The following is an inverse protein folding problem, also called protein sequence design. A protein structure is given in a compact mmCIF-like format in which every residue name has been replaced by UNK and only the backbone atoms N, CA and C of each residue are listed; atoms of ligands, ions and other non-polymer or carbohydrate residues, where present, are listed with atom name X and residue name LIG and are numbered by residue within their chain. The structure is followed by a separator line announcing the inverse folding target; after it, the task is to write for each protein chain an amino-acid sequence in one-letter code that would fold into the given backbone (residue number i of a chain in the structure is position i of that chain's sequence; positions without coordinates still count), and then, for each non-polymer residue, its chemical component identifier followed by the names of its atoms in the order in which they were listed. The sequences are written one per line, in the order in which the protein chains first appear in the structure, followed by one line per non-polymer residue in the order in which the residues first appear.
data_IF_000252250642
#
_entry.id   IF_000252250642
#
_cell.length_a   1.000
_cell.length_b   1.000
_cell.length_c   1.000
_cell.angle_alpha   90.00
_cell.angle_beta   90.00
_cell.angle_gamma   90.00
#
_symmetry.space_group_name_H-M   'P 1'
#
loop_
_entity.id
_entity.type
_entity.pdbx_description
1 polymer ?
#
# COMPACT_ATOMS: atom_id res chain seq x y z
N UNK A 1 -20.84 23.19 35.80
CA UNK A 1 -20.16 22.61 34.49
C UNK A 1 -19.17 21.39 34.52
N UNK A 2 -19.77 20.13 34.24
CA UNK A 2 -19.52 18.85 34.93
C UNK A 2 -18.43 19.03 33.41
N UNK A 3 -17.47 18.45 33.32
CA UNK A 3 -16.70 17.76 32.35
C UNK A 3 -16.70 16.30 32.38
N UNK A 4 -17.70 15.67 31.19
CA UNK A 4 -17.27 14.05 31.06
C UNK A 4 -16.33 13.61 30.55
N UNK A 5 -15.68 12.82 31.00
CA UNK A 5 -14.43 12.01 30.40
C UNK A 5 -15.24 11.14 29.56
N UNK A 6 -14.39 10.56 27.98
CA UNK A 6 -14.88 10.02 27.45
C UNK A 6 -14.23 8.61 27.69
N UNK A 7 -15.23 7.01 28.15
CA UNK A 7 -14.43 6.09 28.72
C UNK A 7 -13.93 5.25 27.45
N UNK A 8 -12.51 4.52 28.10
CA UNK A 8 -12.18 3.61 27.13
C UNK A 8 -13.20 2.40 26.05
N UNK A 9 -13.57 2.36 25.35
CA UNK A 9 -13.74 1.16 25.27
C UNK A 9 -13.51 -0.19 25.96
N UNK A 10 -14.60 -1.06 27.12
CA UNK A 10 -13.68 -2.17 27.65
C UNK A 10 -14.54 -3.48 26.80
N UNK A 11 -13.77 -4.06 25.84
CA UNK A 11 -13.75 -5.36 25.26
C UNK A 11 -14.61 -6.09 26.30
N UNK A 12 -15.68 -5.87 26.15
CA UNK A 12 -16.51 -6.93 27.11
C UNK A 12 -16.21 -8.27 26.42
N UNK A 13 -15.50 -9.31 26.81
CA UNK A 13 -14.86 -10.37 26.24
C UNK A 13 -16.20 -11.61 27.26
N UNK A 14 -17.42 -11.86 26.19
CA UNK A 14 -18.34 -12.31 26.89
C UNK A 14 -17.88 -13.73 26.58
N UNK A 15 -17.34 -14.54 27.77
CA UNK A 15 -17.09 -15.48 28.14
C UNK A 15 -18.45 -16.38 27.94
N UNK A 16 -18.67 -17.45 27.05
CA UNK A 16 -19.85 -17.82 26.70
C UNK A 16 -20.47 -18.61 28.32
N UNK A 17 -21.38 -19.32 28.41
CA UNK A 17 -21.98 -20.31 29.51
C UNK A 17 -20.99 -21.38 29.63
N UNK A 18 -20.52 -21.89 30.20
CA UNK A 18 -20.02 -23.14 30.73
C UNK A 18 -21.00 -23.99 30.54
N UNK A 19 -21.65 -25.13 29.45
CA UNK A 19 -22.10 -26.22 29.47
C UNK A 19 -21.24 -27.19 29.82
N UNK A 20 -21.60 -27.96 30.28
CA UNK A 20 -20.73 -29.11 30.86
C UNK A 20 -20.68 -30.48 29.62
N UNK A 21 -19.09 -30.55 29.37
CA UNK A 21 -18.37 -31.61 28.30
C UNK A 21 -19.09 -32.40 27.58
N UNK A 22 -19.60 -32.21 26.65
CA UNK A 22 -18.76 -33.49 25.41
C UNK A 22 -18.03 -33.87 25.15
N UNK A 23 -17.35 -35.15 25.93
CA UNK A 23 -16.22 -35.57 25.56
C UNK A 23 -16.35 -35.70 23.74
N UNK A 24 -15.22 -34.69 23.42
CA UNK A 24 -14.76 -34.56 21.75
C UNK A 24 -14.77 -33.54 20.99
N UNK A 25 -15.09 -32.46 21.50
CA UNK A 25 -14.58 -31.04 20.82
C UNK A 25 -13.37 -30.85 20.11
N UNK A 26 -13.43 -30.97 18.96
CA UNK A 26 -11.81 -31.04 18.39
C UNK A 26 -11.17 -29.45 19.19
N UNK A 27 -10.39 -29.86 20.00
CA UNK A 27 -8.97 -28.65 20.37
C UNK A 27 -8.88 -27.65 19.49
N UNK A 28 -9.12 -26.62 19.38
CA UNK A 28 -9.31 -25.39 18.86
C UNK A 28 -7.51 -25.39 18.36
N UNK A 29 -7.29 -25.84 17.39
CA UNK A 29 -5.72 -25.82 17.73
C UNK A 29 -5.35 -24.21 17.49
N UNK A 30 -4.67 -24.07 18.61
CA UNK A 30 -4.58 -22.58 18.61
C UNK A 30 -3.72 -22.05 17.38
N UNK A 31 -4.31 -20.81 17.35
CA UNK A 31 -4.04 -20.01 15.67
C UNK A 31 -2.79 -20.14 16.33
N UNK A 32 -1.51 -20.09 15.71
CA UNK A 32 -0.37 -19.45 15.96
C UNK A 32 -0.31 -18.14 15.47
N UNK A 33 -0.32 -17.05 16.15
CA UNK A 33 -0.25 -15.51 16.15
C UNK A 33 0.89 -15.27 14.98
N UNK A 34 0.33 -14.62 14.07
CA UNK A 34 1.70 -14.34 12.65
C UNK A 34 2.61 -13.78 13.25
N UNK A 35 3.81 -14.20 13.62
CA UNK A 35 4.76 -13.45 14.10
C UNK A 35 5.34 -12.08 13.16
N UNK A 36 6.40 -11.16 13.44
CA UNK A 36 6.79 -10.45 12.00
C UNK A 36 6.87 -10.69 10.68
N UNK A 37 7.79 -12.02 10.71
CA UNK A 37 8.14 -12.66 9.29
C UNK A 37 6.78 -12.80 8.95
N UNK A 38 5.80 -13.75 8.87
CA UNK A 38 4.74 -13.90 8.34
C UNK A 38 4.00 -12.61 7.98
N UNK A 39 3.72 -11.73 8.94
CA UNK A 39 3.01 -10.28 8.80
C UNK A 39 3.70 -9.76 7.88
N UNK A 40 5.23 -9.92 7.42
CA UNK A 40 6.00 -8.88 6.16
C UNK A 40 6.02 -9.70 4.76
N UNK A 41 6.12 -11.16 4.99
CA UNK A 41 5.84 -12.10 3.46
C UNK A 41 4.96 -11.91 3.09
N UNK A 42 3.66 -11.65 3.66
CA UNK A 42 2.12 -11.62 3.54
C UNK A 42 2.34 -10.28 2.71
N UNK A 43 2.36 -9.18 3.49
CA UNK A 43 2.09 -7.88 3.11
C UNK A 43 3.21 -8.01 1.56
N UNK A 44 4.63 -8.30 1.43
CA UNK A 44 5.08 -7.97 0.24
C UNK A 44 4.68 -9.10 -0.79
N UNK A 45 4.08 -9.92 -0.59
CA UNK A 45 3.23 -10.86 -1.36
C UNK A 45 2.24 -9.90 -1.98
N UNK A 46 1.44 -9.35 -1.20
CA UNK A 46 0.10 -8.60 -1.23
C UNK A 46 0.45 -7.37 -2.16
N UNK A 47 1.35 -6.71 -2.24
CA UNK A 47 2.09 -5.42 -2.80
C UNK A 47 2.48 -5.78 -3.86
N UNK A 48 3.50 -6.60 -4.27
CA UNK A 48 3.77 -7.03 -5.41
C UNK A 48 2.41 -7.59 -6.49
N UNK A 49 1.89 -8.24 -5.99
CA UNK A 49 0.37 -8.29 -6.41
C UNK A 49 -0.29 -7.27 -7.40
N UNK A 50 -0.89 -6.42 -6.18
CA UNK A 50 -0.89 -5.25 -7.01
C UNK A 50 -0.50 -4.13 -7.41
N UNK A 51 0.79 -4.12 -7.59
CA UNK A 51 2.11 -3.53 -8.61
C UNK A 51 1.85 -4.31 -9.78
N UNK A 52 1.31 -5.95 -9.99
CA UNK A 52 1.80 -6.62 -11.32
C UNK A 52 0.21 -6.53 -11.60
N UNK A 53 -0.67 -6.66 -11.64
CA UNK A 53 -2.03 -5.79 -11.56
C UNK A 53 -2.02 -4.72 -12.02
N UNK A 54 -1.12 -3.13 -11.27
CA UNK A 54 -0.99 -2.25 -12.15
C UNK A 54 -0.80 -2.42 -13.65
N UNK A 55 0.12 -2.74 -13.42
CA UNK A 55 0.84 -2.76 -15.20
C UNK A 55 0.60 -3.26 -15.93
N UNK A 56 -0.36 -4.45 -15.78
CA UNK A 56 -1.22 -4.89 -16.50
C UNK A 56 -2.60 -3.86 -16.96
N UNK A 57 -3.23 -3.59 -15.77
CA UNK A 57 -4.10 -2.95 -16.53
C UNK A 57 -3.25 -1.25 -17.32
N UNK A 58 -2.50 -1.09 -16.85
CA UNK A 58 -2.14 0.27 -17.54
C UNK A 58 -1.44 -0.20 -18.87
N UNK A 59 -1.04 -1.52 -19.12
CA UNK A 59 -0.30 -1.59 -20.73
C UNK A 59 -2.24 -2.03 -21.48
N UNK A 60 -3.08 -2.69 -20.70
CA UNK A 60 -4.13 -2.67 -21.10
C UNK A 60 -5.01 -1.18 -22.05
N UNK A 61 -4.26 -0.01 -21.00
CA UNK A 61 -5.14 0.70 -21.45
C UNK A 61 -6.36 1.13 -20.27
N UNK A 62 -6.54 0.08 -19.59
CA UNK A 62 -7.45 -0.29 -18.71
C UNK A 62 -7.74 0.95 -17.48
N UNK A 63 -8.24 2.05 -18.07
CA UNK A 63 -7.90 3.62 -16.94
C UNK A 63 -8.57 3.71 -15.19
N UNK A 64 -10.05 2.55 -15.50
CA UNK A 64 -10.29 2.51 -14.54
C UNK A 64 -10.02 1.45 -13.42
N UNK A 65 -9.20 0.67 -13.91
CA UNK A 65 -8.66 -0.32 -12.96
C UNK A 65 -7.03 -0.03 -12.50
N UNK A 66 -6.82 0.82 -13.20
CA UNK A 66 -5.98 1.92 -13.28
C UNK A 66 -6.12 2.95 -11.76
N UNK A 67 -7.20 3.49 -11.78
CA UNK A 67 -7.61 4.68 -11.08
C UNK A 67 -7.49 3.60 -9.81
N UNK A 68 -8.12 2.36 -9.52
CA UNK A 68 -8.24 2.02 -8.23
C UNK A 68 -6.98 1.45 -7.52
N UNK A 69 -6.69 0.75 -8.36
CA UNK A 69 -5.06 -0.11 -8.06
C UNK A 69 -3.71 1.04 -7.80
N UNK A 70 -3.95 2.06 -7.94
CA UNK A 70 -3.34 3.20 -7.81
C UNK A 70 -3.14 3.69 -6.28
N UNK A 71 -4.43 3.89 -5.73
CA UNK A 71 -4.88 4.56 -4.18
C UNK A 71 -4.62 3.51 -3.75
N UNK A 72 -5.17 2.24 -3.94
CA UNK A 72 -4.85 0.88 -2.83
C UNK A 72 -3.22 0.53 -2.88
N UNK A 73 -2.62 1.18 -3.39
CA UNK A 73 -1.35 0.73 -3.89
C UNK A 73 -0.63 1.44 -2.81
N UNK A 74 -0.75 3.20 -3.26
CA UNK A 74 -0.55 3.95 -2.22
C UNK A 74 -0.49 4.11 -0.93
N UNK A 75 -1.61 3.69 -0.46
CA UNK A 75 -1.90 3.10 1.20
C UNK A 75 -1.68 2.24 1.60
N UNK A 76 -0.94 0.70 0.40
CA UNK A 76 -0.70 -0.27 1.08
C UNK A 76 1.23 -0.03 1.22
N UNK A 77 1.91 0.50 0.07
CA UNK A 77 2.84 0.95 0.48
C UNK A 77 3.18 2.27 1.63
N UNK A 78 2.20 3.39 1.90
CA UNK A 78 2.28 3.93 2.59
C UNK A 78 2.82 3.36 4.44
N UNK A 79 1.72 2.40 4.36
CA UNK A 79 1.37 1.63 5.35
C UNK A 79 2.17 0.66 6.04
N UNK A 80 2.80 -0.06 4.50
CA UNK A 80 4.40 -0.83 4.71
C UNK A 80 5.33 -0.27 5.55
N UNK A 81 5.46 0.92 4.31
CA UNK A 81 6.70 1.95 5.23
C UNK A 81 6.23 2.12 6.74
N UNK A 82 5.34 2.80 7.20
CA UNK A 82 4.89 3.37 8.14
C UNK A 82 5.48 2.42 9.26
N UNK A 83 5.33 0.61 9.22
CA UNK A 83 5.23 -0.59 9.94
C UNK A 83 6.88 -0.78 9.96
N UNK A 84 8.18 -0.44 8.96
CA UNK A 84 9.45 -0.67 8.64
C UNK A 84 9.74 0.47 9.27
N UNK A 85 9.38 1.84 8.95
CA UNK A 85 10.22 3.08 9.81
C UNK A 85 10.03 3.00 11.16
N UNK A 86 8.94 2.68 11.95
CA UNK A 86 8.13 3.04 12.78
C UNK A 86 8.68 1.75 14.23
N UNK A 87 8.87 0.86 13.51
CA UNK A 87 9.09 -1.17 13.90
C UNK A 87 10.42 -1.31 13.69
N UNK A 88 10.78 -2.07 12.25
CA UNK A 88 11.76 -2.96 12.36
C UNK A 88 13.55 -1.82 12.28
N UNK A 89 13.18 -0.61 11.42
CA UNK A 89 14.14 0.51 11.79
C UNK A 89 14.92 0.40 13.06
N UNK A 90 13.96 1.04 14.20
CA UNK A 90 14.16 0.90 15.47
C UNK A 90 15.11 -0.16 16.27
N UNK A 91 14.29 -1.78 16.13
CA UNK A 91 14.86 -3.00 15.67
C UNK A 91 15.69 -3.35 15.99
N UNK A 92 16.20 -2.62 14.42
CA UNK A 92 17.70 -3.43 13.45
C UNK A 92 18.46 -2.21 14.99
N UNK A 93 18.45 -0.99 14.85
CA UNK A 93 19.56 -0.02 15.22
C UNK A 93 19.77 -0.96 16.88
N UNK A 94 19.06 -0.66 17.54
CA UNK A 94 18.94 -1.60 19.46
C UNK A 94 19.65 -2.66 19.48
N UNK A 95 18.82 -3.46 18.74
CA UNK A 95 19.29 -5.14 18.76
C UNK A 95 21.11 -5.25 18.14
N UNK A 96 21.47 -4.49 16.96
CA UNK A 96 22.53 -4.70 16.61
C UNK A 96 23.29 -3.74 16.36
N UNK A 97 24.62 -3.88 16.91
CA UNK A 97 25.46 -2.30 17.58
C UNK A 97 25.69 -2.04 15.91
N UNK A 98 26.65 -0.90 16.12
CA UNK A 98 27.01 -0.23 14.51
C UNK A 98 28.38 -1.31 14.21
N UNK A 99 28.82 -2.06 14.76
CA UNK A 99 29.81 -3.18 14.41
C UNK A 99 29.18 -4.37 13.87
N UNK A 100 27.89 -4.91 13.88
CA UNK A 100 26.78 -5.42 13.34
C UNK A 100 25.83 -5.27 11.94
N UNK A 101 26.59 -3.60 11.73
CA UNK A 101 25.83 -3.29 10.59
C UNK A 101 24.35 -2.53 10.65
N UNK A 102 23.70 -2.75 12.06
CA UNK A 102 22.28 -2.37 12.04
C UNK A 102 21.84 -1.20 11.44
N UNK A 103 22.45 0.01 13.00
CA UNK A 103 22.33 1.62 12.05
C UNK A 103 22.29 1.80 10.28
N UNK A 104 23.65 1.37 9.93
CA UNK A 104 23.97 1.05 8.34
C UNK A 104 22.57 0.87 7.61
N UNK A 105 21.95 -0.51 7.87
CA UNK A 105 21.31 -1.14 7.20
C UNK A 105 19.84 -0.70 7.77
N UNK A 106 19.62 -0.49 8.61
CA UNK A 106 17.81 0.76 8.85
C UNK A 106 18.09 2.05 8.32
N UNK A 107 19.08 2.64 8.24
CA UNK A 107 19.82 3.70 7.36
C UNK A 107 19.10 3.39 5.94
N UNK A 108 19.89 2.31 5.46
CA UNK A 108 19.69 1.91 3.57
C UNK A 108 18.15 1.68 3.32
N UNK A 109 17.20 0.74 4.25
CA UNK A 109 15.82 0.48 4.37
C UNK A 109 14.85 2.08 4.19
N UNK A 110 15.43 2.72 5.24
CA UNK A 110 14.98 4.10 5.23
C UNK A 110 14.84 4.99 3.89
N UNK A 111 15.91 4.51 3.15
CA UNK A 111 16.25 5.78 2.09
C UNK A 111 15.48 4.55 1.09
N UNK A 112 15.37 3.66 0.75
CA UNK A 112 14.79 2.85 -0.23
C UNK A 112 13.61 2.87 0.13
N UNK A 113 12.64 3.10 1.15
CA UNK A 113 11.17 3.42 1.31
C UNK A 113 11.05 4.46 0.70
N UNK A 114 11.71 5.82 0.91
CA UNK A 114 12.11 7.18 0.46
C UNK A 114 12.03 7.10 -0.96
N UNK A 115 12.69 6.35 -1.42
CA UNK A 115 12.42 6.71 -2.79
C UNK A 115 11.37 6.02 -3.88
N UNK A 116 10.57 5.06 -2.81
CA UNK A 116 9.45 4.06 -3.52
C UNK A 116 8.50 5.15 -2.91
N UNK A 117 8.38 5.55 -1.96
CA UNK A 117 7.27 6.31 -1.82
C UNK A 117 6.89 7.83 -2.46
N UNK A 118 8.09 8.21 -3.42
CA UNK A 118 8.67 9.40 -4.12
C UNK A 118 8.11 9.20 -5.15
N UNK A 119 8.26 7.64 -5.65
CA UNK A 119 8.18 7.18 -7.17
C UNK A 119 6.29 6.81 -7.00
N UNK A 120 5.47 6.26 -5.87
CA UNK A 120 4.43 6.74 -6.03
C UNK A 120 3.53 7.81 -5.92
N UNK A 121 4.02 8.67 -5.29
CA UNK A 121 3.92 10.10 -5.31
C UNK A 121 3.83 10.64 -6.96
N UNK A 122 4.51 10.50 -7.87
CA UNK A 122 5.17 10.58 -8.81
C UNK A 122 4.20 9.79 -9.94
N UNK A 123 3.78 8.62 -9.52
CA UNK A 123 2.76 7.95 -10.78
C UNK A 123 1.02 8.21 -10.11
N UNK A 124 0.66 8.81 -8.79
CA UNK A 124 -0.28 9.47 -8.74
C UNK A 124 -0.49 10.76 -9.46
N UNK A 125 0.62 11.53 -9.46
CA UNK A 125 0.97 12.90 -10.12
C UNK A 125 0.30 12.60 -11.81
N UNK A 126 1.05 12.01 -12.58
CA UNK A 126 1.28 10.84 -13.81
C UNK A 126 -0.33 10.58 -14.36
N UNK A 127 -0.79 10.11 -13.25
CA UNK A 127 -2.50 9.29 -13.18
C UNK A 127 -3.67 10.05 -13.48
N UNK A 128 -3.38 11.47 -12.45
CA UNK A 128 -3.93 12.83 -12.38
C UNK A 128 -3.98 12.76 -13.93
N UNK A 129 -3.05 13.41 -14.33
CA UNK A 129 -2.27 13.83 -15.77
C UNK A 129 -3.04 12.96 -17.03
N UNK A 130 -2.81 11.81 -16.73
CA UNK A 130 -3.09 10.78 -17.96
C UNK A 130 -2.41 10.93 -18.85
N UNK A 131 -1.52 10.81 -18.22
CA UNK A 131 0.04 10.57 -19.24
C UNK A 131 0.41 8.70 -18.61
N UNK A 132 -0.31 8.00 -19.79
CA UNK A 132 -1.01 6.42 -19.30
C UNK A 132 1.24 5.68 -20.00
N UNK A 133 1.76 6.59 -20.98
CA UNK A 133 2.61 6.08 -21.29
C UNK A 133 3.81 6.49 -20.32
N UNK A 134 4.09 7.52 -19.61
CA UNK A 134 4.76 8.10 -18.48
C UNK A 134 4.75 7.31 -17.05
N UNK A 135 3.65 6.99 -17.11
CA UNK A 135 2.69 6.26 -16.12
C UNK A 135 3.14 4.83 -16.02
N UNK A 136 3.20 4.17 -17.34
CA UNK A 136 3.67 2.37 -17.18
C UNK A 136 5.25 2.51 -16.63
N UNK A 137 5.91 3.55 -17.30
CA UNK A 137 7.55 3.16 -17.57
C UNK A 137 7.65 3.67 -15.62
N UNK A 138 7.19 4.73 -15.10
CA UNK A 138 6.99 5.22 -13.29
C UNK A 138 6.81 3.61 -13.17
N UNK A 139 5.42 2.88 -12.82
CA UNK A 139 5.08 2.11 -12.28
C UNK A 139 6.41 1.10 -12.55
N UNK A 140 6.96 0.65 -13.66
CA UNK A 140 7.58 -0.27 -13.30
C UNK A 140 8.98 -0.29 -12.65
N UNK A 141 9.42 1.33 -12.81
CA UNK A 141 10.53 1.82 -11.84
C UNK A 141 10.25 1.50 -10.59
N UNK A 142 9.13 1.55 -10.40
CA UNK A 142 8.73 1.69 -8.46
C UNK A 142 8.21 -0.14 -8.03
N UNK A 143 7.92 -0.58 -9.18
CA UNK A 143 8.21 -2.19 -9.03
C UNK A 143 9.47 -2.41 -8.86
N UNK A 144 10.48 -2.30 -9.74
CA UNK A 144 11.67 -2.38 -9.30
C UNK A 144 12.31 -1.97 -8.32
N UNK A 145 12.15 -0.86 -7.83
CA UNK A 145 12.47 0.05 -6.69
C UNK A 145 12.23 -0.88 -5.26
N UNK A 146 10.87 -1.02 -5.17
CA UNK A 146 10.05 -2.21 -3.86
C UNK A 146 10.43 -3.28 -4.22
N UNK A 147 10.81 -4.11 -4.63
CA UNK A 147 11.04 -5.51 -5.23
C UNK A 147 12.74 -5.72 -4.70
N UNK A 148 13.83 -4.55 -5.14
CA UNK A 148 14.95 -4.49 -4.49
C UNK A 148 14.65 -4.10 -3.24
N UNK A 149 13.68 -3.34 -2.48
CA UNK A 149 13.98 -3.38 -1.03
C UNK A 149 13.01 -4.90 0.16
N UNK A 150 11.84 -5.06 -0.99
CA UNK A 150 11.72 -6.60 -0.42
C UNK A 150 13.23 -7.97 -0.48
N UNK A 151 13.62 -7.66 -1.76
CA UNK A 151 14.96 -9.10 -1.49
C UNK A 151 15.67 -7.94 -0.35
N UNK A 152 16.19 -7.20 0.16
CA UNK A 152 16.73 -6.89 1.23
C UNK A 152 16.32 -7.24 2.75
N UNK A 153 14.92 -6.98 2.85
CA UNK A 153 14.33 -7.57 3.75
C UNK A 153 14.37 -9.31 3.57
N UNK A 154 13.89 -9.52 2.89
CA UNK A 154 13.86 -11.68 3.46
C UNK A 154 15.07 -12.08 2.78
N UNK A 155 15.96 -11.31 2.33
CA UNK A 155 16.90 -12.24 2.52
C UNK A 155 18.55 -11.89 3.31
N UNK A 156 18.12 -10.88 3.64
CA UNK A 156 19.52 -10.15 4.76
C UNK A 156 18.93 -9.99 5.90
N UNK A 157 17.29 -9.06 6.37
CA UNK A 157 17.04 -8.95 7.47
C UNK A 157 16.29 -9.81 8.10
N UNK A 158 15.15 -10.59 7.27
CA UNK A 158 14.21 -11.20 8.27
C UNK A 158 14.68 -12.47 8.49
N UNK A 159 16.13 -13.42 8.32
CA UNK A 159 16.52 -14.25 8.01
C UNK A 159 17.32 -14.25 9.71
N UNK A 160 17.93 -13.26 9.38
CA UNK A 160 18.66 -12.99 10.67
C UNK A 160 17.93 -12.87 12.00
N UNK A 161 16.94 -11.36 11.66
CA UNK A 161 16.20 -11.45 12.94
C UNK A 161 15.57 -12.95 13.72
N UNK A 162 14.98 -14.04 12.56
CA UNK A 162 14.74 -15.43 12.73
C UNK A 162 15.56 -16.15 13.61
N UNK A 163 17.09 -15.55 13.63
CA UNK A 163 17.99 -16.31 14.07
C UNK A 163 18.10 -15.93 15.40
N UNK A 164 17.87 -14.75 15.29
CA UNK A 164 18.40 -13.87 16.84
C UNK A 164 17.34 -13.44 17.78
N UNK A 165 16.48 -14.25 17.36
CA UNK A 165 15.14 -13.12 17.73
C UNK A 165 14.13 -14.28 18.32
N UNK A 166 13.86 -14.39 19.77
CA UNK A 166 12.73 -15.77 20.26
C UNK A 166 11.14 -15.04 19.37
N UNK A 167 10.78 -16.36 19.04
CA UNK A 167 9.48 -16.90 18.46
C UNK A 167 8.31 -15.62 19.21
N UNK A 168 8.58 -15.13 20.65
CA UNK A 168 7.61 -14.59 21.43
C UNK A 168 7.81 -13.02 21.23
N UNK A 169 8.88 -12.55 20.95
CA UNK A 169 9.31 -11.51 20.25
C UNK A 169 9.07 -10.69 19.20
N UNK A 170 9.25 -12.16 18.12
CA UNK A 170 8.61 -11.82 16.89
C UNK A 170 7.36 -11.89 16.77
N UNK A 171 6.30 -12.51 17.00
CA UNK A 171 4.84 -12.29 17.66
C UNK A 171 4.58 -11.03 17.91
N UNK A 172 5.43 -10.65 19.43
CA UNK A 172 4.90 -9.13 20.08
C UNK A 172 6.14 -7.93 18.74
N UNK A 173 6.19 -8.43 18.38
CA UNK A 173 6.85 -7.18 17.34
C UNK A 173 6.15 -7.04 15.65
N UNK A 174 5.13 -8.50 15.37
CA UNK A 174 4.70 -8.32 14.32
C UNK A 174 3.27 -7.85 14.78
N UNK A 175 2.53 -8.06 16.17
CA UNK A 175 1.47 -6.86 16.53
C UNK A 175 2.07 -5.65 16.16
N UNK A 176 3.43 -5.09 16.97
CA UNK A 176 3.33 -4.15 17.18
C UNK A 176 3.46 -3.09 15.87
N UNK A 177 3.85 -4.11 14.84
CA UNK A 177 4.24 -3.24 12.92
C UNK A 177 2.58 -3.52 12.88
N UNK A 178 1.60 -3.85 13.01
CA UNK A 178 0.41 -3.77 12.47
C UNK A 178 -0.12 -2.61 13.38
N UNK A 179 -0.42 -2.77 14.41
CA UNK A 179 -0.81 -1.72 15.38
C UNK A 179 -0.14 -0.04 15.16
N UNK A 180 1.31 -0.01 14.48
CA UNK A 180 1.60 1.27 14.04
C UNK A 180 0.98 1.66 12.37
N UNK A 181 0.93 0.60 11.48
CA UNK A 181 -0.01 0.54 10.33
C UNK A 181 -1.55 1.19 10.98
N UNK A 182 -2.15 0.45 12.11
CA UNK A 182 -3.23 0.84 11.75
C UNK A 182 -3.59 2.62 12.65
N UNK A 183 -2.29 3.03 13.10
CA UNK A 183 -2.41 4.42 13.84
C UNK A 183 -1.20 5.33 12.56
N UNK A 184 -0.78 4.78 11.75
CA UNK A 184 -0.08 5.76 10.98
C UNK A 184 -0.66 6.46 9.95
N UNK A 185 0.09 7.94 10.00
CA UNK A 185 -0.49 8.65 9.05
C UNK A 185 -0.47 8.01 7.45
N UNK A 186 -1.61 8.90 6.95
CA UNK A 186 -1.22 8.19 5.28
C UNK A 186 -0.28 9.09 4.59
N UNK A 187 -0.02 10.45 5.39
CA UNK A 187 1.13 11.38 4.47
C UNK A 187 2.49 10.46 4.23
N UNK A 188 2.66 10.74 3.23
CA UNK A 188 4.30 10.37 3.05
C UNK A 188 5.25 11.35 3.73
N UNK A 189 6.22 10.46 4.09
CA UNK A 189 7.48 11.01 4.99
C UNK A 189 8.60 11.72 3.76
N UNK A 190 8.25 12.07 2.81
CA UNK A 190 9.25 12.60 1.93
C UNK A 190 9.15 14.40 1.71
N UNK A 191 9.30 14.80 3.01
CA UNK A 191 9.84 16.32 3.14
C UNK A 191 9.03 17.28 2.76
N UNK A 192 8.24 18.15 4.12
CA UNK A 192 7.38 18.84 3.54
C UNK A 192 6.71 19.47 2.23
N UNK A 193 7.77 20.08 1.32
CA UNK A 193 7.85 20.68 0.32
C UNK A 193 7.00 19.76 -0.83
N UNK A 194 7.46 18.14 -1.20
CA UNK A 194 6.48 17.57 -1.91
C UNK A 194 5.04 17.10 -1.80
N UNK A 195 4.84 16.63 -0.92
CA UNK A 195 3.17 16.96 -0.31
C UNK A 195 2.44 18.15 -0.19
N UNK A 196 3.32 19.47 0.42
CA UNK A 196 2.34 20.73 0.26
C UNK A 196 2.47 21.14 -1.20
N UNK A 197 3.35 20.70 -1.82
CA UNK A 197 2.67 20.80 -3.43
C UNK A 197 1.71 20.43 -4.26
N UNK A 198 1.62 19.11 -4.10
CA UNK A 198 0.10 18.55 -4.04
C UNK A 198 -0.88 18.79 -3.52
N UNK A 199 -1.44 19.25 -2.27
CA UNK A 199 -2.48 20.18 -1.64
C UNK A 199 -2.33 21.07 -1.96
N UNK A 200 -1.63 22.06 -2.61
CA UNK A 200 -1.44 23.69 -3.46
C UNK A 200 -2.73 23.60 -4.69
N UNK A 201 -3.02 22.31 -5.17
CA UNK A 201 -3.55 22.32 -6.19
C UNK A 201 -5.45 21.89 -5.96
N UNK A 202 -5.82 22.21 -4.86
CA UNK A 202 -7.37 22.79 -4.67
C UNK A 202 -7.65 21.53 -3.86
N UNK A 203 -8.78 21.37 -3.44
CA UNK A 203 -10.03 20.88 -3.07
C UNK A 203 -9.58 18.85 -3.88
N UNK A 204 -9.88 19.13 -4.86
CA UNK A 204 -9.82 18.63 -6.36
C UNK A 204 -8.36 17.22 -5.94
N UNK A 205 -7.61 18.75 -5.93
CA UNK A 205 -5.90 17.92 -5.18
C UNK A 205 -5.56 17.20 -4.01
N UNK A 206 -6.98 17.09 -2.81
CA UNK A 206 -6.11 16.74 -1.38
C UNK A 206 -7.09 15.00 -1.94
N UNK A 207 -7.69 14.79 -3.64
CA UNK A 207 -8.25 13.43 -3.68
C UNK A 207 -6.83 12.98 -4.25
N UNK A 208 -5.79 12.69 -4.28
CA UNK A 208 -4.35 12.37 -4.47
C UNK A 208 -4.12 10.79 -4.19
N UNK A 209 -4.77 10.31 -2.68
CA UNK A 209 -4.86 9.09 -2.36
C UNK A 209 -6.40 8.20 -3.03
N UNK A 210 -7.15 8.79 -3.44
CA UNK A 210 -9.08 8.27 -3.72
C UNK A 210 -9.37 9.24 -3.99
N UNK A 211 -9.27 10.15 -5.12
CA UNK A 211 -10.51 10.69 -5.83
C UNK A 211 -12.02 9.29 -5.68
N UNK A 212 -12.84 10.26 -5.68
CA UNK A 212 -14.43 10.30 -5.08
C UNK A 212 -14.75 8.82 -4.23
N UNK A 213 -14.48 7.82 -4.60
CA UNK A 213 -14.26 6.64 -4.28
C UNK A 213 -14.56 6.46 -2.75
N UNK A 214 -13.60 7.35 -2.20
CA UNK A 214 -14.04 7.41 -0.43
C UNK A 214 -14.62 8.70 -0.34
N UNK A 215 -14.83 9.52 -1.21
CA UNK A 215 -15.40 10.81 -0.24
C UNK A 215 -17.33 10.30 -0.26
N UNK A 216 -17.32 9.09 -1.46
CA UNK A 216 -18.92 8.43 -1.53
C UNK A 216 -19.57 9.35 -2.99
N UNK A 217 -18.63 9.94 -3.31
CA UNK A 217 -19.50 11.02 -4.52
C UNK A 217 -19.26 10.59 -5.76
N UNK A 218 -19.44 9.18 -5.89
CA UNK A 218 -19.02 8.85 -7.22
C UNK A 218 -20.07 9.66 -8.40
N UNK A 219 -19.56 10.43 -9.56
CA UNK A 219 -19.74 11.06 -10.70
C UNK A 219 -19.90 10.00 -11.71
N UNK A 220 -21.12 9.87 -12.08
CA UNK A 220 -21.47 9.30 -13.25
C UNK A 220 -20.66 9.64 -14.54
N UNK A 221 -19.90 8.83 -15.29
CA UNK A 221 -19.06 9.63 -16.45
C UNK A 221 -20.24 10.09 -17.54
N UNK A 222 -20.40 10.71 -18.11
CA UNK A 222 -20.99 11.46 -18.90
C UNK A 222 -20.92 10.72 -20.06
N UNK A 223 -21.30 9.79 -20.84
CA UNK A 223 -20.86 9.56 -21.93
C UNK A 223 -20.88 10.55 -23.35
N UNK A 224 -20.04 10.77 -23.91
CA UNK A 224 -19.74 11.24 -25.09
C UNK A 224 -20.42 10.70 -26.03
N UNK A 225 -21.79 11.56 -26.55
CA UNK A 225 -22.21 11.81 -27.41
C UNK A 225 -21.08 11.08 -28.65
N UNK A 226 -21.19 9.57 -29.24
CA UNK A 226 -20.19 9.47 -30.23
C UNK A 226 -20.30 10.10 -31.61
N UNK A 227 -18.92 10.24 -31.60
CA UNK A 227 -18.63 10.88 -33.08
C UNK A 227 -18.99 9.95 -34.21
N UNK A 228 -19.92 10.10 -34.67
CA UNK A 228 -20.59 9.51 -35.77
C UNK A 228 -19.70 9.48 -36.84
N UNK A 229 -19.75 8.14 -37.62
CA UNK A 229 -19.35 7.96 -38.60
C UNK A 229 -20.88 8.20 -39.48
N UNK A 230 -20.81 9.10 -40.40
CA UNK A 230 -21.71 9.47 -41.36
C UNK A 230 -21.15 10.22 -42.40
N UNK A 231 -21.31 9.51 -43.81
CA UNK A 231 -21.01 10.52 -45.22
C UNK A 231 -19.65 9.89 -46.23
N UNK A 232 -19.75 8.89 -46.26
CA UNK A 232 -19.49 8.25 -47.17
C UNK A 232 -20.44 8.03 -48.36
N UNK A 233 -20.34 9.45 -49.33
CA UNK A 233 -21.08 9.14 -51.00
C UNK A 233 -20.10 9.79 -52.04
N UNK A 234 -19.81 8.44 -53.05
CA UNK A 234 -21.08 8.14 -53.52
C UNK A 234 -20.43 7.92 -55.17
N UNK A 235 -20.27 6.42 -55.14
CA UNK A 235 -19.72 6.17 -56.78
C UNK A 235 -20.78 6.70 -58.04
N UNK A 236 -20.04 7.32 -58.87
CA UNK A 236 -20.85 7.76 -59.59
C UNK A 236 -20.07 7.11 -61.05
N UNK A 237 -20.18 6.01 -61.38
CA UNK A 237 -19.91 5.12 -62.77
C UNK A 237 -20.45 6.19 -63.93
N UNK A 238 -20.36 6.34 -64.85
CA UNK A 238 -20.76 6.96 -66.61
C UNK A 238 -19.75 6.40 -67.54
N UNK A 239 -20.94 5.82 -68.24
CA UNK A 239 -19.59 5.28 -69.15
C UNK A 239 -19.92 6.17 -70.48
N UNK A 240 -18.93 5.72 -71.67
CA UNK A 240 -19.16 6.52 -72.86
C UNK A 240 -19.90 7.64 -73.73
N UNK A 241 -19.47 8.30 -74.36
CA UNK A 241 -19.50 8.14 -75.99
C UNK A 241 -17.76 8.92 -76.33
#
# INVERSE_FOLDING_TARGET
MQQVQPGSPQLHVVAPPSAANPAGAPQAVPLLEAGLINVMLCEHRRSLTLLDHFTLAAAQGNAHTVEILAGALAIDIRLHSAGVLGVLCPLLERRYASALGGPAQAAALRAQLQAVERGVLEMLTLRRERDWVALAGRVNLVHKDYAAHIHELEVGVLPRLAADVTQEELVSTGLLLQQQQITASLVPEIGDDAFAAAGRVGPEGASVLGGPLIAGSWQPHRHHPGAGAGGRAGSGQGDAA
#
